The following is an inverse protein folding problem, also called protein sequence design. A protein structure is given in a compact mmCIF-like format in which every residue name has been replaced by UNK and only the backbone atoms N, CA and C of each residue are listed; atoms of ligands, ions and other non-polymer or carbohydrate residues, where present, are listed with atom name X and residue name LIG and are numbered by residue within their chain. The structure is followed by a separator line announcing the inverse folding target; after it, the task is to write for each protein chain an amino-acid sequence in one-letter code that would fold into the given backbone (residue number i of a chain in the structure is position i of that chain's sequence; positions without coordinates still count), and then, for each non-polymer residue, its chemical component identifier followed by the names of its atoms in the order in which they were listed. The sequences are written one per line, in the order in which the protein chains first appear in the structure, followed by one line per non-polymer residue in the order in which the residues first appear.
data_IF_492965800473
#
_entry.id   IF_492965800473
#
_cell.length_a   1.000
_cell.length_b   1.000
_cell.length_c   1.000
_cell.angle_alpha   90.00
_cell.angle_beta   90.00
_cell.angle_gamma   90.00
#
_symmetry.space_group_name_H-M   'P 1'
#
loop_
_entity.id
_entity.type
_entity.pdbx_description
1 polymer ?
#
# COMPACT_ATOMS: atom_id res chain seq x y z
N UNK A 1 -1.58 -12.50 15.00
CA UNK A 1 -1.52 -12.21 13.14
C UNK A 1 -1.98 -10.71 12.87
N UNK A 2 -1.56 -9.70 12.56
CA UNK A 2 -1.79 -8.81 12.52
C UNK A 2 -2.26 -9.04 10.55
N UNK A 3 -3.03 -8.21 10.23
CA UNK A 3 -3.98 -8.58 9.50
C UNK A 3 -2.92 -7.12 7.94
N UNK A 4 -2.58 -5.99 8.80
CA UNK A 4 -2.33 -4.98 8.31
C UNK A 4 -0.59 -5.39 7.57
N UNK A 5 -0.29 -6.76 7.78
CA UNK A 5 1.00 -7.71 7.51
C UNK A 5 0.98 -8.29 6.67
N UNK A 6 -0.28 -8.58 6.36
CA UNK A 6 -1.04 -9.50 5.32
C UNK A 6 -0.87 -9.31 4.01
N UNK A 7 -0.07 -9.87 3.20
CA UNK A 7 -0.67 -10.02 1.69
C UNK A 7 -1.43 -11.46 0.94
N UNK A 8 -2.21 -10.94 0.81
CA UNK A 8 -3.18 -12.24 0.23
C UNK A 8 -3.02 -12.34 -1.31
N UNK A 9 -3.22 -13.48 -2.00
CA UNK A 9 -3.04 -14.04 -3.28
C UNK A 9 -4.60 -14.73 -3.97
N UNK A 10 -5.42 -13.65 -4.35
CA UNK A 10 -6.29 -14.23 -4.92
C UNK A 10 -6.77 -14.25 -6.46
N UNK A 11 -7.82 -15.45 -6.73
CA UNK A 11 -7.76 -15.39 -8.33
C UNK A 11 -9.31 -14.94 -8.60
N UNK A 12 -9.65 -15.00 -7.81
CA UNK A 12 -11.51 -14.46 -8.20
C UNK A 12 -11.78 -13.05 -7.12
N UNK A 13 -13.03 -12.14 -7.26
CA UNK A 13 -13.39 -11.07 -6.94
C UNK A 13 -14.42 -10.94 -5.55
N UNK A 14 -14.71 -12.47 -5.51
CA UNK A 14 -15.54 -12.66 -3.99
C UNK A 14 -14.09 -12.52 -3.13
N UNK A 15 -12.66 -13.44 -3.72
CA UNK A 15 -11.63 -13.56 -2.17
C UNK A 15 -10.91 -12.22 -2.18
N UNK A 16 -10.86 -11.67 -3.82
CA UNK A 16 -10.93 -9.92 -3.23
C UNK A 16 -11.31 -9.20 -2.65
N UNK A 17 -12.93 -9.27 -2.47
CA UNK A 17 -13.65 -8.73 -1.59
C UNK A 17 -13.35 -8.84 -0.34
N UNK A 18 -13.61 -10.10 0.23
CA UNK A 18 -13.11 -10.62 1.42
C UNK A 18 -11.79 -9.96 2.03
N UNK A 19 -10.68 -10.49 1.37
CA UNK A 19 -9.12 -10.06 1.64
C UNK A 19 -9.60 -8.37 1.95
N UNK A 20 -9.88 -7.83 1.51
CA UNK A 20 -9.87 -5.81 1.60
C UNK A 20 -11.05 -5.72 2.79
N UNK A 21 -12.33 -6.33 2.86
CA UNK A 21 -12.94 -6.24 3.91
C UNK A 21 -12.25 -6.71 5.47
N UNK A 22 -11.31 -7.81 5.16
CA UNK A 22 -10.21 -8.36 6.27
C UNK A 22 -9.57 -7.23 6.84
N UNK A 23 -9.11 -6.09 6.04
CA UNK A 23 -7.64 -5.37 5.74
C UNK A 23 -6.67 -5.49 5.56
N UNK A 24 -6.38 -6.47 4.79
CA UNK A 24 -5.51 -6.92 3.78
C UNK A 24 -5.07 -6.22 2.90
N UNK A 25 -3.66 -6.29 2.33
CA UNK A 25 -3.62 -6.52 0.77
C UNK A 25 -4.16 -7.38 0.16
N UNK A 26 -3.80 -7.37 -1.37
CA UNK A 26 -4.43 -8.05 -2.00
C UNK A 26 -4.16 -8.09 -3.32
N UNK A 27 -2.93 -9.07 -4.26
CA UNK A 27 -2.46 -9.14 -5.05
C UNK A 27 -3.38 -10.27 -5.68
N UNK A 28 -4.22 -9.92 -6.83
CA UNK A 28 -4.89 -11.09 -7.65
C UNK A 28 -4.27 -11.45 -8.87
N UNK A 29 -4.03 -12.48 -9.32
CA UNK A 29 -3.19 -13.62 -10.18
C UNK A 29 -4.55 -14.17 -11.01
N UNK A 30 -4.49 -13.77 -12.35
CA UNK A 30 -5.93 -14.09 -12.99
C UNK A 30 -5.82 -15.46 -13.84
N UNK A 31 -7.13 -16.20 -13.10
CA UNK A 31 -7.10 -17.48 -13.66
C UNK A 31 -8.11 -17.25 -15.18
N UNK A 32 -8.01 -18.55 -15.95
CA UNK A 32 -8.68 -18.42 -17.06
C UNK A 32 -10.04 -18.34 -16.75
N UNK A 33 -10.81 -18.40 -15.84
CA UNK A 33 -12.28 -18.48 -15.36
C UNK A 33 -12.96 -17.02 -14.87
N UNK A 34 -11.46 -16.39 -14.73
CA UNK A 34 -11.91 -14.89 -14.20
C UNK A 34 -11.72 -13.73 -14.90
N UNK A 35 -11.37 -14.26 -16.52
CA UNK A 35 -10.82 -13.69 -17.31
C UNK A 35 -12.38 -12.11 -17.49
N UNK A 36 -13.11 -12.14 -16.76
CA UNK A 36 -14.49 -11.10 -17.05
C UNK A 36 -14.46 -10.50 -15.66
N UNK A 37 -14.12 -10.36 -14.62
CA UNK A 37 -14.23 -10.60 -13.30
C UNK A 37 -13.36 -9.03 -13.48
N UNK A 38 -13.62 -8.41 -12.17
CA UNK A 38 -13.54 -6.60 -11.84
C UNK A 38 -12.63 -6.66 -10.67
N UNK A 39 -11.44 -6.21 -11.08
CA UNK A 39 -10.59 -6.23 -9.61
C UNK A 39 -10.08 -4.94 -9.65
N UNK A 40 -10.44 -3.44 -9.86
CA UNK A 40 -10.13 -2.29 -9.41
C UNK A 40 -9.80 -2.30 -8.06
N UNK A 41 -10.43 -2.80 -7.19
CA UNK A 41 -9.88 -2.76 -5.47
C UNK A 41 -8.99 -3.45 -5.20
N UNK A 42 -7.84 -4.54 -6.28
CA UNK A 42 -6.88 -5.07 -5.77
C UNK A 42 -5.87 -3.89 -5.97
N UNK A 43 -4.61 -4.36 -4.94
CA UNK A 43 -3.44 -3.66 -4.65
C UNK A 43 -2.31 -3.87 -5.68
N UNK A 44 -3.00 -5.36 -6.38
CA UNK A 44 -1.64 -5.24 -8.21
C UNK A 44 -2.72 -6.30 -8.58
N UNK A 45 -2.48 -6.48 -10.04
CA UNK A 45 -3.31 -7.56 -10.51
C UNK A 45 -2.17 -7.82 -11.95
N UNK A 46 -1.79 -9.25 -11.74
CA UNK A 46 -0.98 -10.12 -12.80
C UNK A 46 -1.92 -11.17 -13.12
N UNK A 47 -0.95 -11.84 -14.34
CA UNK A 47 -1.54 -12.96 -14.85
C UNK A 47 -1.25 -14.47 -14.59
N UNK A 48 -0.21 -14.31 -13.47
CA UNK A 48 0.41 -15.60 -12.54
C UNK A 48 1.75 -14.85 -11.65
N UNK A 49 2.09 -15.86 -10.95
CA UNK A 49 3.13 -15.19 -10.37
C UNK A 49 4.49 -15.39 -11.20
N UNK A 50 4.38 -16.13 -11.65
CA UNK A 50 5.52 -16.44 -13.04
C UNK A 50 6.91 -17.59 -12.00
N UNK A 51 7.74 -17.72 -12.85
CA UNK A 51 9.17 -18.27 -12.60
C UNK A 51 10.15 -17.56 -13.63
N UNK A 52 11.58 -17.96 -12.91
CA UNK A 52 12.58 -17.21 -13.74
C UNK A 52 12.90 -18.08 -15.60
N UNK A 53 12.66 -17.07 -16.63
CA UNK A 53 12.93 -15.75 -16.13
C UNK A 53 12.10 -14.89 -16.72
N UNK A 54 10.72 -15.29 -16.43
CA UNK A 54 8.97 -14.52 -16.83
C UNK A 54 8.74 -14.46 -15.75
N UNK A 55 8.93 -13.96 -14.55
CA UNK A 55 8.79 -14.10 -13.18
C UNK A 55 8.25 -12.70 -13.30
N UNK A 56 6.99 -12.27 -12.31
CA UNK A 56 5.57 -11.08 -12.80
C UNK A 56 6.50 -10.50 -11.30
N UNK A 57 6.09 -11.12 -10.05
CA UNK A 57 6.40 -10.15 -8.95
C UNK A 57 6.77 -11.93 -7.99
N UNK A 58 7.70 -11.20 -6.96
CA UNK A 58 8.25 -12.00 -5.71
C UNK A 58 7.86 -11.41 -4.31
N UNK A 59 8.15 -12.65 -3.31
CA UNK A 59 8.36 -12.09 -1.93
C UNK A 59 8.85 -10.57 -1.55
N UNK A 60 9.86 -9.60 -2.56
CA UNK A 60 10.22 -8.56 -2.25
C UNK A 60 8.95 -7.22 -2.55
N UNK A 61 8.15 -8.00 -3.81
CA UNK A 61 7.41 -7.29 -4.09
C UNK A 61 6.21 -6.71 -3.08
N UNK A 62 5.61 -8.41 -2.89
CA UNK A 62 4.90 -8.25 -1.23
C UNK A 62 5.29 -7.41 -0.44
N UNK A 63 6.57 -7.41 0.06
CA UNK A 63 7.02 -6.19 0.94
C UNK A 63 6.89 -4.86 1.06
N UNK A 64 7.02 -4.70 -0.77
CA UNK A 64 6.97 -3.12 -0.67
C UNK A 64 5.83 -2.56 -0.78
N UNK A 65 4.51 -3.26 -1.16
CA UNK A 65 3.26 -3.10 -0.69
C UNK A 65 2.64 -2.83 0.82
N UNK A 66 3.46 -3.65 1.33
CA UNK A 66 2.82 -3.28 3.20
C UNK A 66 3.78 -2.02 3.28
N UNK A 67 5.09 -1.42 2.64
CA UNK A 67 5.68 -0.39 3.42
C UNK A 67 4.70 1.32 2.88
N UNK A 68 3.70 1.15 2.10
CA UNK A 68 3.02 1.79 1.45
C UNK A 68 1.86 2.41 2.54
N UNK A 69 2.02 1.79 3.50
CA UNK A 69 0.91 2.15 4.73
C UNK A 69 1.79 2.65 5.87
N UNK A 70 2.98 2.84 5.68
CA UNK A 70 3.62 3.47 7.35
C UNK A 70 4.16 4.63 6.63
N UNK A 71 3.87 5.15 4.90
CA UNK A 71 4.35 6.26 5.23
C UNK A 71 3.44 7.83 5.47
N UNK A 72 2.55 7.12 6.01
CA UNK A 72 0.84 8.31 5.98
C UNK A 72 0.26 7.92 7.54
N UNK A 73 0.67 6.85 8.25
CA UNK A 73 -0.28 6.62 9.47
C UNK A 73 0.61 6.33 10.70
N UNK A 74 1.75 5.48 10.60
CA UNK A 74 1.81 4.89 12.05
C UNK A 74 2.80 5.80 12.74
N UNK A 75 3.55 6.64 12.11
CA UNK A 75 4.25 7.40 12.79
C UNK A 75 3.77 8.94 13.64
N UNK A 76 2.37 9.11 12.86
CA UNK A 76 1.66 10.31 13.35
C UNK A 76 0.66 10.05 14.71
N UNK A 77 0.10 8.74 14.18
CA UNK A 77 -1.21 8.47 15.27
C UNK A 77 -0.25 8.07 16.75
N UNK A 78 1.39 7.88 16.81
CA UNK A 78 2.00 7.71 18.09
C UNK A 78 2.53 9.25 18.68
N UNK A 79 2.28 9.84 18.07
CA UNK A 79 2.97 11.67 18.03
C UNK A 79 1.98 12.01 19.23
N UNK A 80 2.09 12.78 20.56
CA UNK A 80 1.29 13.53 20.77
C UNK A 80 0.66 14.67 20.10
N UNK A 81 -0.05 15.19 20.66
CA UNK A 81 -0.53 16.53 20.24
C UNK A 81 0.43 17.66 19.94
N UNK A 82 1.49 18.01 21.18
CA UNK A 82 2.48 18.67 21.21
C UNK A 82 3.40 18.27 20.40
N UNK A 83 3.63 17.38 19.79
CA UNK A 83 4.67 16.50 18.53
C UNK A 83 4.30 16.92 17.06
N UNK A 84 3.06 17.16 17.18
CA UNK A 84 2.28 17.79 16.09
C UNK A 84 1.99 18.82 15.48
N UNK A 85 2.12 19.76 16.93
CA UNK A 85 2.12 21.41 16.96
C UNK A 85 3.83 21.92 16.60
N UNK A 86 4.61 20.84 17.26
CA UNK A 86 6.18 20.93 16.52
C UNK A 86 6.24 21.36 15.54
N UNK A 87 5.60 20.01 14.95
CA UNK A 87 6.19 19.52 13.20
C UNK A 87 5.17 20.47 12.60
N UNK A 88 4.27 20.76 12.49
CA UNK A 88 3.58 22.11 12.23
C UNK A 88 3.89 23.31 12.07
N UNK A 89 5.10 23.48 12.96
CA UNK A 89 5.41 24.87 13.18
C UNK A 89 6.33 24.93 12.19
N UNK A 90 7.39 23.85 12.24
CA UNK A 90 9.25 23.82 11.14
C UNK A 90 8.52 23.53 10.42
N UNK A 91 7.75 22.74 9.93
CA UNK A 91 7.10 22.94 8.25
C UNK A 91 6.75 24.92 8.03
N UNK A 92 5.96 24.95 8.29
CA UNK A 92 5.74 26.64 8.35
C UNK A 92 6.57 27.41 8.44
N UNK A 93 8.07 27.11 9.46
CA UNK A 93 9.47 28.09 9.03
C UNK A 93 9.97 27.33 8.02
N UNK A 94 10.18 26.29 6.94
CA UNK A 94 11.03 25.66 6.56
C UNK A 94 9.85 26.49 4.95
N UNK A 95 8.87 26.44 4.81
CA UNK A 95 8.41 26.98 3.88
C UNK A 95 8.40 28.36 3.57
N UNK A 96 8.32 29.69 5.11
CA UNK A 96 9.03 30.26 4.66
C UNK A 96 10.30 31.03 4.41
N UNK A 97 11.03 30.51 4.32
CA UNK A 97 12.41 30.27 4.04
C UNK A 97 12.52 30.09 2.56
N UNK A 98 12.06 29.00 2.50
CA UNK A 98 12.02 28.72 0.70
C UNK A 98 11.07 29.60 -0.09
N UNK A 99 10.39 30.25 0.46
CA UNK A 99 9.39 31.15 -0.17
C UNK A 99 10.53 32.72 -0.34
N UNK A 100 10.90 33.14 0.39
CA UNK A 100 11.52 34.07 0.79
C UNK A 100 13.03 34.16 0.24
N UNK A 101 13.59 33.01 -0.40
CA UNK A 101 14.54 32.60 -1.26
C UNK A 101 14.83 33.13 -2.56
N UNK A 102 13.46 32.90 -2.90
CA UNK A 102 13.46 32.85 -4.58
C UNK A 102 12.99 34.97 -4.99
N UNK A 103 12.90 35.69 -4.08
CA UNK A 103 12.39 36.73 -4.25
C UNK A 103 14.08 37.72 -4.44
#
# INVERSE_FOLDING_TARGET
MNSSQCVVVEDSAIGLAAAKAAGMKCIVTKSGYAAKEDFLNADAVFDCIGDFPEERFDLSFCGSLLQTQHYMGEELDSLSLTELQSLEQQLGYALKHITNFKG
#
